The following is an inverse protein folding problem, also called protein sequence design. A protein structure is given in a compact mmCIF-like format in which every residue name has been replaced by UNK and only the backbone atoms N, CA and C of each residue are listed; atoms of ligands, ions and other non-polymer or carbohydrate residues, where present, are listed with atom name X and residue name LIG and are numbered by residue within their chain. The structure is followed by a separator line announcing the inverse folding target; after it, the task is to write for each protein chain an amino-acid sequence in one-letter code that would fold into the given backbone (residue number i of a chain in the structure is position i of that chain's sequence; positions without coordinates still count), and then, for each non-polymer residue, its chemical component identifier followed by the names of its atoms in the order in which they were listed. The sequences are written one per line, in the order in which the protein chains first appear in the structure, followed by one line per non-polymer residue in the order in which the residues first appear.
data_IF_236295336202
#
_entry.id   IF_236295336202
#
_cell.length_a   1.000
_cell.length_b   1.000
_cell.length_c   1.000
_cell.angle_alpha   90.00
_cell.angle_beta   90.00
_cell.angle_gamma   90.00
#
_symmetry.space_group_name_H-M   'P 1'
#
loop_
_entity.id
_entity.type
_entity.pdbx_description
1 polymer ?
#
# COMPACT_ATOMS: atom_id res chain seq x y z
N UNK A 1 -37.43 0.99 5.07
CA UNK A 1 -35.59 0.35 4.36
C UNK A 1 -34.82 0.32 5.24
N UNK A 2 -34.04 -0.61 5.34
CA UNK A 2 -33.43 -1.24 6.14
C UNK A 2 -31.86 -0.11 5.84
N UNK A 3 -31.47 0.33 6.83
CA UNK A 3 -30.61 1.55 6.88
C UNK A 3 -28.89 0.87 6.32
N UNK A 4 -28.96 -0.48 7.17
CA UNK A 4 -27.61 -1.14 6.59
C UNK A 4 -27.33 -1.65 5.32
N UNK A 5 -28.41 -2.36 4.51
CA UNK A 5 -28.69 -2.54 3.24
C UNK A 5 -28.31 -1.32 2.81
N UNK A 6 -28.88 -0.23 2.60
CA UNK A 6 -28.19 1.11 1.72
C UNK A 6 -27.62 1.90 1.83
N UNK A 7 -26.71 1.74 3.28
CA UNK A 7 -25.20 1.99 3.22
C UNK A 7 -24.19 0.97 2.30
N UNK A 8 -25.04 -0.49 2.42
CA UNK A 8 -24.00 -1.55 1.58
C UNK A 8 -24.26 -0.70 0.12
N UNK A 9 -25.29 -0.60 -0.50
CA UNK A 9 -25.82 -0.30 -1.79
C UNK A 9 -24.67 0.62 -2.65
N UNK A 10 -24.82 2.02 -1.25
CA UNK A 10 -24.01 2.88 -1.76
C UNK A 10 -22.53 2.64 -1.38
N UNK A 11 -21.66 1.61 -1.04
CA UNK A 11 -20.72 1.00 -0.87
C UNK A 11 -20.40 0.55 -2.17
N UNK A 12 -21.18 -0.59 -2.46
CA UNK A 12 -21.37 -1.26 -4.24
C UNK A 12 -21.68 -0.28 -5.30
N UNK A 13 -22.14 0.79 -5.15
CA UNK A 13 -21.93 1.95 -5.90
C UNK A 13 -20.59 2.19 -6.42
N UNK A 14 -19.87 2.64 -5.16
CA UNK A 14 -18.34 3.28 -5.59
C UNK A 14 -17.48 1.98 -5.72
N UNK A 15 -18.00 1.21 -5.34
CA UNK A 15 -16.71 -0.07 -5.88
C UNK A 15 -17.13 -0.18 -7.40
N UNK A 16 -18.12 -0.42 -7.87
CA UNK A 16 -18.40 -0.58 -9.43
C UNK A 16 -17.68 1.06 -10.02
N UNK A 17 -17.58 1.19 -9.45
CA UNK A 17 -17.39 3.13 -10.07
C UNK A 17 -15.66 2.90 -10.06
N UNK A 18 -15.58 2.34 -9.38
CA UNK A 18 -13.57 2.56 -8.79
C UNK A 18 -13.50 1.35 -9.38
N UNK A 19 -13.96 0.21 -9.62
CA UNK A 19 -13.52 -1.06 -10.43
C UNK A 19 -13.60 -0.43 -12.37
N UNK A 20 -14.75 0.48 -12.37
CA UNK A 20 -14.28 0.83 -13.99
C UNK A 20 -13.69 1.87 -14.07
N UNK A 21 -13.41 2.99 -13.24
CA UNK A 21 -12.17 3.50 -13.53
C UNK A 21 -10.83 3.13 -13.13
N UNK A 22 -10.68 1.61 -12.37
CA UNK A 22 -9.55 1.13 -12.25
C UNK A 22 -9.34 -0.09 -14.03
N UNK A 23 -10.20 -0.46 -14.25
CA UNK A 23 -10.03 -0.82 -15.79
C UNK A 23 -10.06 -0.03 -17.14
N UNK A 24 -10.45 1.15 -16.88
CA UNK A 24 -9.56 2.64 -17.76
C UNK A 24 -8.66 2.38 -18.09
N UNK A 25 -7.93 2.71 -16.47
CA UNK A 25 -6.45 2.76 -15.68
C UNK A 25 -5.70 1.48 -16.24
N UNK A 26 -6.11 0.36 -16.31
CA UNK A 26 -5.79 -0.82 -16.84
C UNK A 26 -5.19 -0.99 -18.52
N UNK A 27 -6.45 -0.44 -19.22
CA UNK A 27 -5.85 -0.24 -20.24
C UNK A 27 -5.59 0.48 -20.86
N UNK A 28 -4.96 1.80 -20.23
CA UNK A 28 -4.31 2.90 -20.45
C UNK A 28 -2.70 2.59 -19.87
N UNK A 29 -2.95 1.67 -19.23
CA UNK A 29 -1.54 0.97 -18.74
C UNK A 29 -1.42 1.97 -17.70
N UNK A 30 -1.82 2.45 -16.59
CA UNK A 30 -1.53 3.00 -15.08
C UNK A 30 -1.76 1.89 -14.63
N UNK A 31 -2.40 1.18 -14.14
CA UNK A 31 -2.01 -0.16 -13.16
C UNK A 31 -1.81 -1.25 -13.78
N UNK A 32 -1.18 -2.21 -12.74
CA UNK A 32 -0.54 -4.04 -12.91
C UNK A 32 -2.18 -4.73 -13.53
N UNK A 33 -2.31 -5.52 -13.45
CA UNK A 33 -3.02 -6.81 -13.46
C UNK A 33 -3.47 -7.29 -12.15
N UNK A 34 -2.48 -7.45 -10.99
CA UNK A 34 -2.66 -7.50 -9.99
C UNK A 34 -3.55 -6.33 -9.19
N UNK A 35 -3.30 -5.24 -9.42
CA UNK A 35 -3.87 -3.78 -9.03
C UNK A 35 -5.28 -4.03 -9.70
N UNK A 36 -5.67 -4.17 -10.98
CA UNK A 36 -7.11 -4.92 -11.44
C UNK A 36 -7.34 -6.00 -10.72
N UNK A 37 -6.79 -6.85 -10.34
CA UNK A 37 -7.40 -8.24 -9.81
C UNK A 37 -7.94 -7.81 -8.34
N UNK A 38 -7.35 -7.18 -7.70
CA UNK A 38 -7.47 -6.29 -6.20
C UNK A 38 -9.27 -5.82 -6.54
N UNK A 39 -9.25 -4.41 -7.62
CA UNK A 39 -10.20 -4.29 -7.43
C UNK A 39 -11.33 -4.40 -7.71
N UNK A 40 -11.56 -5.77 -8.42
CA UNK A 40 -12.12 -6.59 -9.59
C UNK A 40 -12.68 -7.82 -7.83
N UNK A 41 -11.68 -7.92 -7.10
CA UNK A 41 -11.99 -9.28 -5.57
C UNK A 41 -12.76 -7.79 -4.71
N UNK A 42 -12.40 -6.65 -4.73
CA UNK A 42 -13.11 -5.49 -4.13
C UNK A 42 -14.71 -5.52 -4.08
N UNK A 43 -14.37 -5.37 -5.46
CA UNK A 43 -15.92 -5.42 -6.24
C UNK A 43 -17.07 -6.41 -5.71
N UNK A 44 -16.82 -8.19 -5.85
CA UNK A 44 -17.05 -9.11 -5.54
C UNK A 44 -17.34 -9.26 -4.42
N UNK A 45 -16.42 -8.73 -3.34
CA UNK A 45 -16.63 -8.80 -2.31
C UNK A 45 -17.81 -7.72 -1.81
N UNK A 46 -18.34 -6.70 -2.15
CA UNK A 46 -19.26 -5.95 -1.93
C UNK A 46 -20.62 -6.42 -2.68
N UNK A 47 -20.56 -7.08 -3.99
CA UNK A 47 -21.84 -7.63 -4.76
C UNK A 47 -21.99 -8.65 -3.40
N UNK A 48 -21.28 -9.66 -3.21
CA UNK A 48 -21.58 -10.48 -2.05
C UNK A 48 -22.74 -9.95 -0.58
N UNK A 49 -21.44 -9.03 -0.54
CA UNK A 49 -22.34 -8.51 0.72
C UNK A 49 -23.88 -8.01 0.64
N UNK A 50 -24.03 -6.97 -0.11
CA UNK A 50 -25.48 -7.04 -0.50
C UNK A 50 -26.35 -7.52 -0.91
N UNK A 51 -26.20 -8.94 -1.28
CA UNK A 51 -26.46 -9.93 -1.67
C UNK A 51 -27.09 -11.05 -0.47
N UNK A 52 -25.99 -10.96 0.38
CA UNK A 52 -26.03 -11.42 1.87
C UNK A 52 -27.03 -10.68 2.59
N UNK A 53 -27.08 -8.99 2.50
CA UNK A 53 -28.27 -8.32 3.27
C UNK A 53 -29.12 -8.39 2.30
N UNK A 54 -29.40 -8.69 1.41
CA UNK A 54 -31.01 -8.40 0.80
C UNK A 54 -31.60 -9.87 1.31
N UNK A 55 -30.48 -11.34 0.82
CA UNK A 55 -31.57 -12.68 1.35
C UNK A 55 -31.23 -13.36 2.81
N UNK A 56 -30.57 -12.38 4.04
CA UNK A 56 -31.02 -12.65 5.22
C UNK A 56 -30.05 -14.47 5.27
N UNK A 57 -29.21 -14.43 4.46
CA UNK A 57 -28.63 -15.76 4.44
C UNK A 57 -27.02 -15.84 4.10
N UNK A 58 -26.59 -16.49 5.90
CA UNK A 58 -24.84 -16.69 5.22
C UNK A 58 -24.54 -17.88 4.63
N UNK A 59 -22.90 -17.45 3.84
CA UNK A 59 -22.93 -18.34 2.34
C UNK A 59 -21.73 -19.42 2.63
N UNK A 60 -22.08 -20.39 1.87
CA UNK A 60 -20.62 -21.47 2.03
C UNK A 60 -19.08 -21.53 1.59
N UNK A 61 -18.52 -21.64 2.62
CA UNK A 61 -16.73 -21.86 2.28
C UNK A 61 -16.59 -22.19 1.20
N UNK A 62 -16.01 -21.34 0.33
CA UNK A 62 -15.49 -22.37 -0.72
C UNK A 62 -14.29 -22.16 -0.41
N UNK A 63 -13.67 -23.60 -0.11
CA UNK A 63 -11.91 -23.61 -0.27
C UNK A 63 -11.76 -24.25 -1.38
N UNK A 64 -10.50 -23.83 -1.85
CA UNK A 64 -9.82 -23.48 -2.79
C UNK A 64 -8.78 -24.29 -2.45
N UNK A 65 -8.14 -25.16 -3.28
CA UNK A 65 -7.04 -26.55 -2.81
C UNK A 65 -5.95 -25.77 -2.92
N UNK A 66 -4.73 -25.82 -1.57
CA UNK A 66 -3.71 -25.33 -1.92
C UNK A 66 -2.10 -25.69 -2.41
N UNK A 67 -1.70 -24.42 -3.24
CA UNK A 67 -0.57 -25.06 -4.36
C UNK A 67 0.50 -26.07 -2.91
N UNK A 68 1.05 -27.09 -3.62
CA UNK A 68 1.90 -28.29 -2.65
C UNK A 68 3.16 -28.02 -3.92
N UNK A 69 3.77 -26.98 -2.89
CA UNK A 69 5.61 -26.55 -3.50
C UNK A 69 5.91 -26.22 -2.23
N UNK A 70 7.28 -26.51 -1.95
CA UNK A 70 8.48 -26.00 -1.30
C UNK A 70 8.65 -24.47 -1.42
N UNK A 71 8.48 -23.81 -0.83
CA UNK A 71 8.47 -21.85 -1.09
C UNK A 71 9.99 -21.65 -1.38
N UNK A 72 10.00 -21.44 -2.65
CA UNK A 72 11.72 -20.63 -3.28
C UNK A 72 12.30 -19.96 -2.25
N UNK A 73 13.63 -19.99 -1.99
CA UNK A 73 14.47 -19.99 -1.18
C UNK A 73 14.34 -18.08 -1.37
N UNK A 74 13.90 -17.82 -0.40
CA UNK A 74 13.89 -15.83 -0.11
C UNK A 74 15.35 -14.67 -0.53
N UNK A 75 15.07 -13.97 -1.40
CA UNK A 75 16.00 -13.29 -2.14
C UNK A 75 16.07 -12.17 -1.04
N UNK A 76 16.71 -12.06 -0.09
CA UNK A 76 17.53 -10.62 -0.04
C UNK A 76 17.26 -9.50 -0.41
N UNK A 77 16.39 -8.86 -0.90
CA UNK A 77 16.47 -7.46 -1.17
C UNK A 77 16.49 -6.68 -0.73
N UNK A 78 17.95 -6.06 -0.99
CA UNK A 78 18.61 -4.99 -0.66
C UNK A 78 17.17 -3.72 -0.78
N UNK A 79 16.50 -3.10 0.20
CA UNK A 79 15.51 -2.05 -0.06
C UNK A 79 16.99 -0.97 -0.23
N UNK A 80 17.55 -0.98 -1.15
CA UNK A 80 18.58 0.30 -1.43
C UNK A 80 17.74 1.43 -2.58
N UNK A 81 18.45 2.44 -2.71
CA UNK A 81 17.63 3.40 -3.28
C UNK A 81 17.66 2.77 -4.86
N UNK A 82 16.26 3.17 -5.12
CA UNK A 82 16.20 3.02 -6.67
C UNK A 82 17.06 3.44 -7.58
N UNK A 83 17.17 3.42 -8.80
CA UNK A 83 18.03 3.16 -9.86
C UNK A 83 18.11 5.19 -10.06
N UNK A 84 19.48 5.58 -9.90
CA UNK A 84 19.83 6.95 -10.64
C UNK A 84 18.33 7.41 -11.19
N UNK A 85 17.92 8.13 -11.27
CA UNK A 85 16.74 8.97 -11.93
C UNK A 85 17.19 9.55 -13.24
N UNK A 86 16.71 9.71 -14.16
CA UNK A 86 17.07 10.63 -15.55
C UNK A 86 16.46 11.56 -14.67
N UNK A 87 17.13 13.00 -15.11
CA UNK A 87 16.54 14.36 -14.46
C UNK A 87 15.75 14.67 -15.96
N UNK A 88 14.63 14.70 -15.56
CA UNK A 88 13.42 14.82 -17.14
C UNK A 88 13.78 16.13 -16.92
N UNK A 89 13.98 16.96 -18.13
CA UNK A 89 14.31 18.00 -19.01
C UNK A 89 12.46 18.63 -19.24
N UNK A 90 12.47 19.27 -17.93
CA UNK A 90 11.10 20.54 -17.24
C UNK A 90 11.47 21.76 -17.97
N UNK A 91 12.31 22.06 -18.66
CA UNK A 91 12.17 23.69 -19.55
C UNK A 91 11.20 23.59 -20.46
N UNK A 92 10.88 24.76 -20.20
CA UNK A 92 9.79 25.48 -20.65
C UNK A 92 10.21 25.99 -22.33
N UNK A 93 9.54 25.82 -23.17
CA UNK A 93 9.67 26.67 -24.83
C UNK A 93 8.71 28.49 -24.31
N UNK A 94 10.31 28.89 -25.32
CA UNK A 94 9.66 30.44 -24.75
C UNK A 94 8.81 30.72 -25.58
N UNK A 95 8.38 30.16 -26.45
CA UNK A 95 6.65 30.94 -27.32
C UNK A 95 5.81 30.24 -26.88
N UNK A 96 5.35 30.20 -25.55
CA UNK A 96 4.26 29.75 -24.92
C UNK A 96 3.43 31.34 -24.45
N UNK A 97 2.25 30.77 -24.52
CA UNK A 97 1.34 31.90 -23.84
C UNK A 97 1.65 32.02 -22.48
N UNK A 98 1.38 33.77 -21.85
CA UNK A 98 1.78 33.89 -20.31
C UNK A 98 0.80 33.08 -19.52
N UNK A 99 -0.30 32.67 -19.88
CA UNK A 99 -1.41 31.89 -18.98
C UNK A 99 -0.50 30.11 -18.90
N UNK A 100 -0.27 29.93 -19.86
CA UNK A 100 0.22 27.85 -20.43
C UNK A 100 1.50 28.09 -19.58
N UNK A 101 2.31 29.17 -19.68
CA UNK A 101 3.41 28.93 -18.96
C UNK A 101 3.12 29.11 -17.76
N UNK A 102 2.37 30.06 -16.36
CA UNK A 102 2.41 30.23 -15.71
C UNK A 102 1.93 28.61 -15.17
N UNK A 103 0.81 27.88 -16.28
CA UNK A 103 -0.05 26.58 -15.36
C UNK A 103 1.14 25.15 -15.58
N UNK A 104 2.30 25.54 -16.61
CA UNK A 104 3.12 24.39 -16.49
C UNK A 104 3.89 24.77 -15.49
N UNK A 105 4.20 25.80 -14.94
CA UNK A 105 5.16 26.10 -13.43
C UNK A 105 4.83 26.04 -12.49
N UNK A 106 3.62 25.69 -12.36
CA UNK A 106 2.56 25.45 -11.36
C UNK A 106 2.69 23.97 -11.54
N UNK A 107 2.47 23.27 -12.42
CA UNK A 107 2.59 21.66 -12.73
C UNK A 107 4.09 21.11 -12.13
N UNK A 108 5.14 22.04 -13.16
CA UNK A 108 6.48 22.01 -12.56
C UNK A 108 6.95 22.05 -10.77
N UNK A 109 6.30 22.85 -10.01
CA UNK A 109 6.19 22.99 -9.15
C UNK A 109 5.78 22.02 -7.91
N UNK A 110 4.58 21.52 -8.51
CA UNK A 110 3.76 20.24 -7.69
C UNK A 110 4.49 18.84 -8.26
N UNK A 111 5.24 18.63 -8.92
CA UNK A 111 6.03 17.34 -9.34
C UNK A 111 7.38 17.64 -8.51
N UNK A 112 8.15 19.23 -8.07
CA UNK A 112 9.23 19.29 -7.28
C UNK A 112 8.59 18.79 -5.94
N UNK A 113 7.54 19.04 -5.68
CA UNK A 113 7.17 18.79 -4.25
C UNK A 113 6.72 17.39 -3.99
N UNK A 114 6.17 16.31 -5.10
CA UNK A 114 6.28 14.94 -5.02
C UNK A 114 8.07 14.65 -4.84
N UNK A 115 8.54 14.37 -5.38
CA UNK A 115 9.97 14.32 -5.07
C UNK A 115 10.42 14.30 -3.64
N UNK A 116 10.40 15.57 -3.39
CA UNK A 116 10.46 15.83 -1.70
C UNK A 116 9.68 14.52 -0.46
N UNK A 117 8.37 14.50 -1.42
CA UNK A 117 7.61 13.85 -0.21
C UNK A 117 7.63 12.68 -0.60
N UNK A 118 8.50 11.72 -1.65
CA UNK A 118 8.92 10.57 -1.75
C UNK A 118 10.46 10.68 -1.17
N UNK A 119 11.16 11.69 -0.94
CA UNK A 119 12.42 11.63 -0.52
C UNK A 119 12.36 11.87 1.15
N UNK A 120 11.25 12.01 1.13
CA UNK A 120 10.63 12.18 3.36
C UNK A 120 9.90 10.87 3.47
N UNK A 121 9.38 10.08 2.81
CA UNK A 121 9.06 8.70 2.85
C UNK A 121 7.33 9.10 3.36
N UNK A 122 7.40 10.43 2.92
CA UNK A 122 5.30 10.58 2.95
C UNK A 122 5.02 9.96 1.88
N UNK A 123 4.94 9.59 1.15
CA UNK A 123 4.49 8.67 -0.07
C UNK A 123 5.53 7.56 -0.37
N UNK A 124 4.56 6.55 -1.09
CA UNK A 124 5.37 4.94 -1.72
C UNK A 124 5.92 5.14 -2.86
N UNK A 125 6.63 4.33 -3.18
CA UNK A 125 7.09 4.48 -4.61
C UNK A 125 5.43 4.54 -5.60
N UNK A 126 4.77 3.42 -5.25
CA UNK A 126 4.06 3.09 -6.01
C UNK A 126 2.83 4.59 -6.36
N UNK A 127 2.60 5.56 -5.43
CA UNK A 127 2.03 6.55 -5.31
C UNK A 127 3.02 7.95 -6.39
N UNK A 128 4.16 7.59 -5.79
CA UNK A 128 5.53 8.69 -6.77
C UNK A 128 5.25 8.31 -8.44
N UNK A 129 5.51 6.93 -8.86
CA UNK A 129 5.25 6.55 -9.86
C UNK A 129 3.59 6.81 -10.86
N UNK A 130 3.02 6.70 -9.91
CA UNK A 130 1.75 7.55 -10.80
C UNK A 130 1.36 8.37 -11.07
N UNK A 131 1.91 9.29 -10.29
CA UNK A 131 1.61 10.86 -9.79
C UNK A 131 2.46 11.59 -10.84
N UNK A 132 3.60 10.53 -11.13
CA UNK A 132 5.21 11.32 -11.91
C UNK A 132 4.44 11.34 -13.40
N UNK A 133 4.04 10.22 -13.84
CA UNK A 133 3.57 10.04 -15.04
C UNK A 133 2.40 10.07 -15.16
N UNK A 134 1.10 10.58 -14.14
CA UNK A 134 0.56 11.56 -14.55
C UNK A 134 0.67 13.09 -15.06
N UNK A 135 1.53 13.95 -14.26
CA UNK A 135 1.91 15.00 -14.07
C UNK A 135 2.93 14.94 -15.60
N UNK A 136 3.41 13.93 -16.30
CA UNK A 136 4.24 14.41 -17.55
C UNK A 136 3.44 14.12 -18.74
N UNK A 137 2.16 13.14 -18.54
CA UNK A 137 1.48 13.52 -19.62
C UNK A 137 0.37 14.34 -19.44
N UNK A 138 0.23 15.23 -18.38
CA UNK A 138 -0.70 16.28 -18.66
C UNK A 138 0.42 17.42 -19.38
N UNK A 139 1.66 17.33 -18.45
CA UNK A 139 2.36 18.33 -20.17
C UNK A 139 2.47 17.67 -21.32
N UNK A 140 3.11 16.98 -21.58
CA UNK A 140 2.99 16.64 -22.97
C UNK A 140 1.58 16.50 -23.77
N UNK A 141 0.50 16.66 -22.87
CA UNK A 141 -0.64 16.36 -23.65
C UNK A 141 -1.06 18.25 -24.04
N UNK A 142 -0.82 19.21 -22.75
CA UNK A 142 -1.25 20.02 -23.00
C UNK A 142 0.24 20.99 -24.07
N UNK A 143 1.08 20.92 -24.57
CA UNK A 143 2.25 21.41 -25.07
C UNK A 143 1.73 20.43 -26.53
N UNK A 144 1.12 19.80 -26.87
CA UNK A 144 0.59 18.62 -28.22
C UNK A 144 -0.24 19.42 -28.56
N UNK A 145 -1.37 19.77 -27.40
CA UNK A 145 -2.88 20.52 -27.55
C UNK A 145 -2.81 22.24 -27.90
N UNK A 146 -1.43 22.48 -27.73
CA UNK A 146 -1.03 23.78 -27.96
C UNK A 146 -0.31 24.27 -29.63
N UNK A 147 0.19 23.11 -29.72
CA UNK A 147 0.78 22.91 -31.19
C UNK A 147 -0.22 22.82 -32.39
N UNK A 148 -1.45 21.62 -31.62
CA UNK A 148 -1.88 21.14 -32.82
C UNK A 148 -3.54 22.58 -32.64
N UNK A 149 -3.74 23.09 -32.03
CA UNK A 149 -4.58 24.19 -31.60
C UNK A 149 -4.11 25.50 -30.84
N UNK A 150 -3.78 26.19 -31.37
CA UNK A 150 -3.09 27.47 -30.72
C UNK A 150 -3.96 28.57 -30.54
N UNK A 151 -5.37 29.11 -31.15
CA UNK A 151 -6.24 29.76 -30.79
C UNK A 151 -7.31 28.80 -29.72
N UNK A 152 -7.00 27.74 -28.96
CA UNK A 152 -7.90 27.26 -28.16
C UNK A 152 -7.87 26.78 -27.02
N UNK A 153 -8.52 27.23 -25.80
CA UNK A 153 -7.58 26.79 -24.21
C UNK A 153 -8.31 25.73 -23.94
N UNK A 154 -8.54 24.66 -24.73
CA UNK A 154 -8.47 23.09 -24.43
C UNK A 154 -7.52 22.42 -23.44
N UNK A 155 -6.62 22.98 -23.45
CA UNK A 155 -4.97 22.66 -22.52
C UNK A 155 -5.55 22.82 -21.23
N UNK A 156 -6.24 23.88 -20.79
CA UNK A 156 -6.71 24.11 -19.60
C UNK A 156 -7.23 23.04 -18.95
N UNK A 157 -8.55 22.23 -19.86
CA UNK A 157 -9.12 21.27 -18.63
C UNK A 157 -7.78 20.03 -18.47
N UNK A 158 -7.00 20.05 -19.69
CA UNK A 158 -6.07 18.85 -19.07
C UNK A 158 -5.14 19.26 -17.97
N UNK A 159 -5.06 20.14 -17.32
CA UNK A 159 -4.11 21.32 -16.44
C UNK A 159 -5.69 20.90 -15.36
N UNK A 160 -6.18 20.99 -15.19
CA UNK A 160 -7.06 20.94 -13.74
C UNK A 160 -6.94 19.59 -12.75
N UNK A 161 -7.27 20.29 -12.18
CA UNK A 161 -7.00 19.58 -10.57
C UNK A 161 -7.70 18.74 -10.24
N UNK A 162 -7.67 17.37 -9.91
CA UNK A 162 -8.41 16.76 -9.40
C UNK A 162 -8.05 14.74 -9.13
N UNK A 163 -7.28 14.43 -10.03
CA UNK A 163 -6.50 13.01 -10.22
C UNK A 163 -5.93 12.94 -9.56
N UNK A 164 -4.87 13.88 -8.83
CA UNK A 164 -3.92 13.64 -7.62
C UNK A 164 -4.38 13.18 -6.42
N UNK A 165 -5.31 13.22 -6.22
CA UNK A 165 -6.32 12.74 -4.60
C UNK A 165 -6.50 11.16 -5.25
N UNK A 166 -6.87 10.89 -6.14
CA UNK A 166 -7.65 10.03 -6.41
C UNK A 166 -6.28 8.94 -7.03
N UNK A 167 -5.03 9.35 -7.19
CA UNK A 167 -3.93 8.25 -7.50
C UNK A 167 -3.26 8.01 -6.27
N UNK A 168 -3.04 9.36 -5.30
CA UNK A 168 -2.32 9.14 -4.01
C UNK A 168 -3.97 8.09 -3.07
N UNK A 169 -4.92 7.78 -3.22
CA UNK A 169 -5.83 7.18 -2.13
C UNK A 169 -5.42 5.43 -3.26
N UNK A 170 -5.64 5.83 -4.63
CA UNK A 170 -5.77 4.55 -5.04
C UNK A 170 -4.54 3.30 -5.07
N UNK A 171 -3.34 4.49 -4.56
CA UNK A 171 -2.13 3.63 -4.77
C UNK A 171 -1.40 3.63 -3.32
N UNK A 172 -2.29 3.55 -2.34
CA UNK A 172 -1.92 3.69 -1.02
C UNK A 172 -1.81 2.53 -0.56
N UNK A 173 -1.03 2.06 0.69
CA UNK A 173 -0.42 0.74 1.01
C UNK A 173 -1.46 0.79 2.30
N UNK A 174 -2.34 -0.65 1.85
CA UNK A 174 -3.09 -0.95 2.67
C UNK A 174 -2.87 -1.91 3.61
N UNK A 175 -2.94 -2.09 4.71
CA UNK A 175 -2.56 -3.06 5.80
C UNK A 175 -3.61 -4.23 5.70
N UNK A 176 -2.86 -5.30 5.45
CA UNK A 176 -3.65 -6.81 5.55
C UNK A 176 -4.10 -7.16 6.63
N UNK A 177 -2.83 -7.19 7.32
CA UNK A 177 -3.08 -7.91 8.53
C UNK A 177 -1.58 -8.25 9.65
N UNK A 178 -1.93 -8.13 10.43
CA UNK A 178 -0.69 -8.03 11.80
C UNK A 178 -0.60 -8.96 12.56
N UNK A 179 0.37 -9.31 12.61
CA UNK A 179 0.89 -11.03 13.82
C UNK A 179 1.94 -10.53 14.92
N UNK A 180 1.49 -10.74 15.85
CA UNK A 180 3.16 -10.61 16.65
C UNK A 180 3.26 -12.18 17.22
N UNK A 181 4.57 -12.45 17.17
CA UNK A 181 4.83 -13.55 17.33
C UNK A 181 5.94 -13.90 18.51
N UNK A 182 5.87 -14.84 19.50
CA UNK A 182 6.72 -14.60 20.52
C UNK A 182 8.40 -15.48 19.84
N UNK A 183 9.39 -14.92 20.10
CA UNK A 183 10.90 -14.91 19.58
C UNK A 183 11.70 -16.39 20.02
N UNK A 184 10.88 -16.86 21.33
CA UNK A 184 11.98 -18.01 21.59
C UNK A 184 11.06 -18.81 21.28
N UNK A 185 9.35 -19.15 21.18
CA UNK A 185 9.14 -20.49 21.17
C UNK A 185 7.62 -20.87 19.80
N UNK A 186 8.25 -19.39 18.98
CA UNK A 186 7.95 -19.27 17.68
C UNK A 186 6.13 -19.36 17.32
N UNK A 187 5.51 -19.07 18.33
CA UNK A 187 4.10 -19.22 19.22
C UNK A 187 3.41 -17.79 18.33
N UNK A 188 2.24 -17.79 17.55
CA UNK A 188 1.32 -16.78 17.27
C UNK A 188 0.84 -16.16 18.75
N UNK A 189 1.23 -14.73 19.52
CA UNK A 189 0.44 -14.39 20.54
C UNK A 189 -0.76 -13.41 19.89
N UNK A 190 -0.26 -13.16 18.96
CA UNK A 190 -1.31 -12.13 18.58
C UNK A 190 -1.84 -12.17 16.74
N UNK A 191 -2.78 -11.90 16.78
CA UNK A 191 -2.77 -11.83 14.81
C UNK A 191 -4.34 -11.20 15.03
N UNK A 192 -4.27 -10.10 14.18
CA UNK A 192 -5.37 -8.96 13.31
C UNK A 192 -5.64 -9.13 11.83
N UNK A 193 -6.71 -9.52 11.25
CA UNK A 193 -6.57 -9.70 9.81
C UNK A 193 -6.45 -11.08 9.41
N UNK A 194 -5.93 -11.10 8.32
CA UNK A 194 -5.82 -12.57 7.69
C UNK A 194 -3.94 -12.68 7.19
N UNK A 195 -3.66 -13.41 7.84
CA UNK A 195 -2.33 -13.43 7.42
C UNK A 195 -2.33 -14.44 5.94
N UNK A 196 -1.33 -13.82 5.23
CA UNK A 196 -1.01 -14.67 4.14
C UNK A 196 -0.41 -15.77 4.68
N UNK A 197 -0.29 -16.94 3.55
CA UNK A 197 0.55 -18.46 3.94
C UNK A 197 1.77 -17.57 3.86
N UNK A 198 2.25 -17.72 2.87
CA UNK A 198 3.79 -17.03 2.45
C UNK A 198 3.99 -16.56 3.64
N UNK A 199 3.46 -15.13 4.23
CA UNK A 199 3.85 -14.84 5.43
C UNK A 199 3.98 -15.82 7.00
N UNK A 200 3.12 -16.59 6.82
CA UNK A 200 3.32 -17.28 8.20
C UNK A 200 4.41 -18.77 7.55
N UNK A 201 4.52 -18.83 6.78
CA UNK A 201 5.70 -19.65 6.18
C UNK A 201 7.18 -19.40 6.57
N UNK A 202 7.17 -18.03 6.11
CA UNK A 202 8.52 -17.30 6.45
C UNK A 202 8.70 -17.33 7.98
N UNK A 203 7.99 -17.28 8.47
CA UNK A 203 8.26 -17.40 10.52
C UNK A 203 9.05 -18.42 10.77
N UNK A 204 9.14 -19.68 9.95
CA UNK A 204 10.08 -20.47 10.02
C UNK A 204 11.76 -20.23 9.89
N UNK A 205 12.17 -19.03 9.46
CA UNK A 205 12.86 -18.60 8.37
C UNK A 205 13.62 -17.72 9.54
N UNK A 206 12.93 -17.38 10.97
CA UNK A 206 12.95 -16.57 11.81
C UNK A 206 14.22 -16.90 12.86
N UNK A 207 14.72 -17.88 12.95
CA UNK A 207 15.74 -18.78 13.16
C UNK A 207 16.92 -18.36 13.14
N UNK A 208 17.20 -17.76 11.94
CA UNK A 208 18.24 -16.96 11.60
C UNK A 208 18.43 -16.23 12.14
N UNK A 209 17.49 -15.15 12.27
CA UNK A 209 17.76 -13.58 13.20
C UNK A 209 18.37 -13.72 13.98
N UNK A 210 18.49 -15.17 15.13
CA UNK A 210 18.99 -15.16 16.55
C UNK A 210 20.88 -14.88 16.72
N UNK A 211 21.06 -15.57 15.68
CA UNK A 211 22.55 -15.25 15.31
C UNK A 211 23.00 -14.57 15.31
N UNK A 212 22.98 -13.15 15.34
CA UNK A 212 23.92 -12.06 15.70
C UNK A 212 23.78 -11.43 16.94
N UNK A 213 24.89 -11.31 17.77
CA UNK A 213 25.02 -10.76 18.99
C UNK A 213 24.20 -9.72 19.25
N UNK A 214 24.17 -9.34 20.13
CA UNK A 214 22.80 -7.98 20.79
C UNK A 214 23.56 -6.68 20.55
N UNK A 215 24.77 -6.46 20.10
CA UNK A 215 25.21 -5.61 19.70
C UNK A 215 25.84 -4.81 18.76
N UNK A 216 25.12 -5.19 17.11
CA UNK A 216 24.79 -4.49 16.19
C UNK A 216 23.43 -4.59 15.43
N UNK A 217 22.76 -3.40 15.70
CA UNK A 217 20.99 -3.17 14.77
C UNK A 217 20.38 -4.13 14.87
N UNK A 218 19.75 -4.62 15.97
CA UNK A 218 18.20 -4.54 16.38
C UNK A 218 17.20 -3.57 15.96
N UNK A 219 17.46 -2.38 15.31
CA UNK A 219 16.44 -1.73 14.51
C UNK A 219 16.21 -2.10 13.16
N UNK A 220 16.82 -3.09 12.29
CA UNK A 220 17.16 -3.57 10.89
C UNK A 220 15.84 -4.13 10.68
N UNK A 221 14.37 -3.57 9.64
CA UNK A 221 13.52 -4.16 9.54
C UNK A 221 14.13 -4.87 8.79
N UNK A 222 12.82 -6.02 8.25
CA UNK A 222 12.94 -6.92 6.81
C UNK A 222 12.04 -6.42 6.03
N UNK A 223 12.05 -5.70 4.88
CA UNK A 223 10.65 -5.89 4.06
C UNK A 223 11.27 -6.51 2.95
N UNK A 224 10.51 -7.80 2.66
CA UNK A 224 10.26 -8.79 1.45
C UNK A 224 8.78 -8.14 0.86
N UNK A 225 9.10 -8.15 -1.06
CA UNK A 225 7.96 -8.21 -1.71
C UNK A 225 7.41 -10.06 -2.22
N UNK A 226 6.10 -10.36 -1.90
CA UNK A 226 5.65 -11.45 -2.81
C UNK A 226 5.39 -11.20 -4.36
N UNK A 227 5.42 -12.73 -4.38
CA UNK A 227 4.78 -12.82 -6.04
C UNK A 227 3.83 -11.96 -6.40
N UNK A 228 2.62 -12.19 -5.47
CA UNK A 228 1.42 -11.30 -5.32
C UNK A 228 1.95 -9.46 -5.52
N UNK A 229 2.81 -9.05 -5.31
CA UNK A 229 2.81 -7.61 -5.38
C UNK A 229 2.87 -7.12 -3.84
N UNK A 230 2.44 -7.70 -3.08
CA UNK A 230 2.13 -7.61 -1.56
C UNK A 230 3.79 -7.40 -0.82
N UNK A 231 3.62 -6.72 0.25
CA UNK A 231 5.05 -6.28 0.88
C UNK A 231 4.84 -7.36 2.26
N UNK A 232 5.61 -7.85 2.83
CA UNK A 232 5.72 -7.91 3.96
C UNK A 232 6.95 -7.25 5.22
N UNK A 233 6.62 -7.08 5.83
CA UNK A 233 6.94 -6.26 7.04
C UNK A 233 7.61 -7.04 8.22
N UNK A 234 8.42 -7.09 8.54
CA UNK A 234 9.16 -8.15 9.93
C UNK A 234 9.72 -6.93 10.57
N UNK A 235 9.21 -6.30 12.02
CA UNK A 235 9.95 -5.68 12.85
C UNK A 235 9.95 -6.43 13.92
N UNK A 236 11.26 -7.11 14.04
CA UNK A 236 11.92 -7.38 15.64
C UNK A 236 11.72 -6.48 16.55
N UNK A 237 11.70 -7.27 17.93
CA UNK A 237 11.42 -6.63 19.09
C UNK A 237 12.83 -7.49 20.10
N UNK A 238 12.61 -7.18 21.00
CA UNK A 238 13.42 -7.86 22.58
C UNK A 238 12.76 -8.83 22.47
N UNK A 239 11.55 -9.53 22.46
CA UNK A 239 11.27 -10.45 23.10
C UNK A 239 9.82 -11.52 22.01
N UNK A 240 9.61 -10.20 21.13
CA UNK A 240 8.48 -10.34 20.18
C UNK A 240 8.86 -10.02 18.69
N UNK A 241 8.39 -10.77 17.89
CA UNK A 241 8.21 -10.03 16.30
C UNK A 241 7.04 -9.70 16.13
N UNK A 242 7.04 -8.85 15.16
CA UNK A 242 5.90 -8.13 14.34
C UNK A 242 6.18 -8.43 13.27
N UNK A 243 5.03 -9.47 12.41
CA UNK A 243 4.81 -9.82 11.13
C UNK A 243 3.58 -8.71 10.69
N UNK A 244 3.97 -7.74 9.39
CA UNK A 244 2.85 -6.93 8.45
C UNK A 244 2.72 -7.52 7.63
N UNK A 245 1.33 -7.96 6.77
CA UNK A 245 1.31 -8.05 5.47
C UNK A 245 0.56 -6.46 5.18
N UNK A 246 1.25 -6.30 4.00
CA UNK A 246 0.43 -5.23 3.25
C UNK A 246 0.45 -5.13 1.45
N UNK A 247 -1.07 -4.45 1.01
CA UNK A 247 -0.95 -4.41 -0.41
C UNK A 247 -0.06 -4.29 -1.31
N UNK A 248 0.82 -3.55 -0.52
CA UNK A 248 2.16 -3.18 -1.60
C UNK A 248 2.75 -2.40 -0.57
N UNK A 249 4.53 -1.63 -0.94
CA UNK A 249 5.39 -1.43 -0.01
C UNK A 249 4.93 -0.17 0.62
N UNK A 250 4.64 -0.08 2.12
CA UNK A 250 4.20 1.06 2.55
C UNK A 250 5.21 2.53 2.74
N UNK A 251 4.91 3.68 2.89
CA UNK A 251 5.55 4.83 3.19
C UNK A 251 6.09 4.84 4.69
N UNK A 252 7.23 5.40 4.36
CA UNK A 252 7.97 5.24 5.76
C UNK A 252 7.03 5.78 7.20
N UNK A 253 6.97 6.77 7.42
CA UNK A 253 5.65 7.00 7.61
C UNK A 253 5.02 5.91 8.23
N UNK A 254 4.31 5.03 7.99
CA UNK A 254 3.01 4.11 8.40
C UNK A 254 3.97 3.26 8.77
N UNK A 255 5.08 2.84 8.54
CA UNK A 255 6.20 1.79 8.87
C UNK A 255 6.61 2.14 10.81
N UNK A 256 7.35 3.56 10.46
CA UNK A 256 7.52 3.82 11.90
C UNK A 256 6.72 4.18 13.00
N UNK A 257 5.45 4.21 12.48
CA UNK A 257 4.21 4.24 13.38
C UNK A 257 3.93 2.68 13.91
N UNK A 258 4.03 1.77 12.99
CA UNK A 258 3.83 0.23 13.50
C UNK A 258 4.37 -0.10 14.32
N UNK A 259 6.13 0.34 14.06
CA UNK A 259 7.34 0.08 15.29
C UNK A 259 6.93 0.71 16.61
N UNK A 260 6.38 1.85 16.28
CA UNK A 260 6.37 2.61 17.60
C UNK A 260 5.01 1.73 18.11
N UNK A 261 3.99 1.22 17.62
CA UNK A 261 3.34 0.13 18.30
C UNK A 261 3.91 -1.03 18.81
N UNK A 262 4.48 -1.59 17.82
CA UNK A 262 5.12 -3.22 18.76
C UNK A 262 6.06 -2.49 19.71
N UNK A 263 6.81 -1.50 19.56
CA UNK A 263 7.56 -1.65 21.16
C UNK A 263 6.75 -0.86 22.04
N UNK A 264 5.82 -0.08 21.95
CA UNK A 264 4.53 0.15 23.10
C UNK A 264 4.03 -1.25 23.77
N UNK A 265 3.76 -2.30 22.78
CA UNK A 265 3.26 -3.09 23.13
C UNK A 265 4.31 -3.93 24.08
N UNK A 266 5.64 -4.35 23.94
CA UNK A 266 6.32 -5.05 24.31
C UNK A 266 6.91 -4.06 25.61
N UNK A 267 7.02 -2.89 25.94
CA UNK A 267 7.31 -1.95 26.70
C UNK A 267 6.06 -2.14 27.73
N UNK A 268 5.14 -2.12 27.41
CA UNK A 268 3.24 -2.09 28.07
C UNK A 268 3.33 -3.93 29.43
N UNK A 269 4.36 -4.85 28.22
CA UNK A 269 4.34 -6.22 28.31
C UNK A 269 5.49 -6.90 29.33
N UNK A 270 6.37 -5.91 29.38
CA UNK A 270 7.82 -6.27 29.56
C UNK A 270 7.59 -7.26 30.73
N UNK A 271 7.49 -6.94 31.88
CA UNK A 271 7.23 -8.27 33.33
C UNK A 271 6.44 -9.43 32.95
N UNK A 272 5.17 -9.63 31.81
CA UNK A 272 4.95 -10.34 31.34
C UNK A 272 6.03 -11.27 30.56
N UNK A 273 6.42 -11.05 29.50
CA UNK A 273 6.94 -11.46 28.81
C UNK A 273 8.97 -11.97 29.17
N UNK A 274 9.20 -11.42 29.69
CA UNK A 274 10.29 -12.37 30.83
C UNK A 274 9.76 -13.10 31.87
N UNK A 275 9.15 -13.01 32.18
CA UNK A 275 8.36 -14.52 32.91
C UNK A 275 7.51 -15.21 31.98
N UNK A 276 7.77 -15.52 30.80
CA UNK A 276 6.98 -16.16 29.80
C UNK A 276 5.17 -16.41 29.88
N UNK A 277 4.78 -15.35 30.56
CA UNK A 277 3.38 -15.18 31.14
C UNK A 277 2.23 -14.83 29.72
N UNK A 278 1.50 -15.04 28.83
CA UNK A 278 1.60 -14.95 27.71
C UNK A 278 -0.38 -14.63 27.88
N UNK A 279 -1.01 -15.04 28.96
CA UNK A 279 -2.02 -15.33 28.85
C UNK A 279 -2.67 -13.40 29.33
N UNK A 280 -1.94 -12.78 29.97
CA UNK A 280 -2.39 -11.22 30.65
C UNK A 280 -1.48 -10.41 29.73
N UNK A 281 -1.79 -10.20 28.32
CA UNK A 281 -0.78 -8.89 27.82
C UNK A 281 -1.90 -8.41 27.52
N UNK A 282 -1.59 -7.21 27.50
CA UNK A 282 -2.19 -5.91 26.45
C UNK A 282 -1.76 -5.69 25.55
N UNK A 283 -2.74 -6.35 24.69
CA UNK A 283 -2.41 -5.66 22.88
C UNK A 283 -2.71 -4.61 22.44
N UNK A 284 -2.03 -4.22 21.32
CA UNK A 284 -2.44 -2.90 20.74
C UNK A 284 -3.66 -2.86 19.39
N UNK A 285 -4.35 -1.87 19.32
CA UNK A 285 -5.49 -1.78 18.63
C UNK A 285 -4.98 -1.22 17.79
N UNK A 286 -5.61 -2.48 16.40
CA UNK A 286 -4.89 -2.26 15.10
C UNK A 286 -5.76 -1.53 14.54
N UNK A 287 -7.03 -1.40 14.33
CA UNK A 287 -7.91 -0.60 13.66
C UNK A 287 -8.05 0.47 13.09
N UNK A 288 -6.93 1.30 13.20
CA UNK A 288 -6.13 2.01 12.96
C UNK A 288 -5.60 2.29 11.39
N UNK A 289 -5.11 0.80 11.38
CA UNK A 289 -4.14 0.58 10.29
C UNK A 289 -4.72 -0.46 9.07
N UNK A 290 -5.49 -1.67 9.83
CA UNK A 290 -6.57 -2.44 9.01
C UNK A 290 -7.42 -1.81 8.37
N UNK A 291 -8.00 -1.29 7.18
CA UNK A 291 -9.18 -0.95 6.82
C UNK A 291 -10.22 -2.28 6.24
N UNK A 292 -11.29 -2.54 7.10
CA UNK A 292 -12.14 -3.72 6.99
C UNK A 292 -13.27 -2.93 5.72
#
# INVERSE_FOLDING_TARGET
MDPELDAALKRLRNARAQFLSAASAFCDGFISEGQLRATRELLREKELLVDQLAQGKELPVIEEPLPEGPPKELEVVDTGPLETEAEEDLTLPSDLTPDLKQKLEELNSKYERLKVDYKRGHINASQYNAIRKHYLEQREVALRLRETHPDSDRWQVVLEEGKTTFLMQLNEATCISVGIYDIKSRERIFLQGEMPAPAEASMSLLSTFRSSKPDASSDRMYATQIEDGSALLLIPGLHTVCLVAFTQPPPDWQVRALREVHRHFETANMSSLNQGKRKSLIFPNMKRFIRA
#
